data_IF_181359420121
#
_entry.id   IF_181359420121
#
_cell.length_a   1.000
_cell.length_b   1.000
_cell.length_c   1.000
_cell.angle_alpha   90.00
_cell.angle_beta   90.00
_cell.angle_gamma   90.00
#
_symmetry.space_group_name_H-M   'P 1'
#
loop_
_entity.id
_entity.type
_entity.pdbx_description
1 polymer ?
#
# COMPACT_ATOMS: atom_id res chain seq x y z
N UNK A 1 10.64 18.32 -14.70
CA UNK A 1 10.28 17.12 -13.80
C UNK A 1 11.07 16.91 -12.75
N UNK A 2 10.63 16.73 -11.42
CA UNK A 2 10.84 16.52 -10.22
C UNK A 2 11.34 15.31 -9.97
N UNK A 3 12.21 14.74 -9.26
CA UNK A 3 13.34 13.70 -9.30
C UNK A 3 12.31 13.30 -8.06
N UNK A 4 11.72 12.09 -8.04
CA UNK A 4 11.02 11.23 -6.86
C UNK A 4 12.34 10.56 -6.57
N UNK A 5 13.15 10.90 -5.01
CA UNK A 5 14.23 10.33 -4.45
C UNK A 5 13.77 10.13 -3.14
N UNK A 6 13.92 9.18 -2.05
CA UNK A 6 13.61 8.77 -1.10
C UNK A 6 13.73 9.74 0.04
N UNK A 7 14.40 11.17 -0.43
CA UNK A 7 14.37 12.21 0.77
C UNK A 7 13.38 13.31 0.07
N UNK A 8 13.19 13.59 -0.65
CA UNK A 8 12.33 14.04 -1.45
C UNK A 8 10.87 13.71 -1.59
N UNK A 9 10.31 12.58 -1.44
CA UNK A 9 9.20 12.13 -2.12
C UNK A 9 8.69 10.68 -0.46
N UNK A 10 7.51 11.21 -0.20
CA UNK A 10 6.68 9.93 0.60
C UNK A 10 5.63 9.21 0.03
N UNK A 11 5.39 8.39 0.40
CA UNK A 11 4.31 7.15 -0.35
C UNK A 11 3.13 6.70 0.85
N UNK A 12 2.20 7.48 0.26
CA UNK A 12 0.93 6.81 1.31
C UNK A 12 -0.18 6.29 0.56
N UNK A 13 -0.72 5.13 0.98
CA UNK A 13 -1.36 3.87 -0.01
C UNK A 13 -2.43 3.67 1.22
N UNK A 14 -3.14 4.04 0.47
CA UNK A 14 -4.96 3.54 0.91
C UNK A 14 -5.56 3.01 0.81
N UNK A 15 -5.44 1.60 1.07
CA UNK A 15 -6.80 0.60 0.99
C UNK A 15 -7.86 0.57 1.75
N UNK A 16 -9.10 1.04 1.30
CA UNK A 16 -10.41 0.81 1.40
C UNK A 16 -11.16 -0.38 1.79
N UNK A 17 -10.10 -1.52 1.05
CA UNK A 17 -11.29 -3.15 1.44
C UNK A 17 -10.72 -3.28 3.01
N UNK A 18 -11.63 -3.97 3.32
CA UNK A 18 -11.09 -4.15 4.85
C UNK A 18 -10.41 -5.98 4.40
N UNK A 19 -10.72 -6.58 5.72
CA UNK A 19 -10.02 -8.10 5.24
C UNK A 19 -11.36 -9.53 4.43
N UNK A 20 -11.07 -8.50 3.38
CA UNK A 20 -11.99 -9.14 2.08
C UNK A 20 -11.02 -9.92 1.29
N UNK A 21 -11.73 -11.54 1.20
CA UNK A 21 -10.97 -12.79 0.45
C UNK A 21 -11.47 -12.58 -0.69
N UNK A 22 -11.97 -11.64 -1.38
CA UNK A 22 -11.95 -11.12 -2.68
C UNK A 22 -10.86 -10.32 -3.24
N UNK A 23 -10.02 -9.64 -2.31
CA UNK A 23 -9.43 -8.92 -2.59
C UNK A 23 -7.84 -9.59 -2.88
N UNK A 24 -7.76 -10.96 -2.58
CA UNK A 24 -6.85 -11.66 -2.45
C UNK A 24 -7.29 -12.69 -3.47
N UNK A 25 -8.10 -12.86 -3.93
CA UNK A 25 -8.44 -14.09 -5.18
C UNK A 25 -8.09 -13.66 -6.00
N UNK A 26 -8.12 -12.09 -6.56
CA UNK A 26 -8.00 -11.02 -7.52
C UNK A 26 -6.24 -10.65 -7.47
N UNK A 27 -5.69 -10.78 -6.38
CA UNK A 27 -4.54 -10.40 -6.41
C UNK A 27 -4.25 -8.79 -6.18
N UNK A 28 -5.50 -8.43 -5.85
CA UNK A 28 -5.22 -6.48 -5.37
C UNK A 28 -3.82 -6.50 -4.30
N UNK A 29 -4.60 -7.41 -3.25
CA UNK A 29 -3.57 -7.27 -1.94
C UNK A 29 -2.41 -7.70 -2.15
N UNK A 30 -2.07 -9.10 -3.11
CA UNK A 30 -0.68 -8.88 -3.20
C UNK A 30 0.48 -8.18 -4.37
N UNK A 31 -0.11 -7.36 -5.10
CA UNK A 31 0.46 -6.63 -5.22
C UNK A 31 0.76 -5.05 -4.55
N UNK A 32 -0.27 -4.91 -4.00
CA UNK A 32 -0.20 -3.62 -2.88
C UNK A 32 0.68 -3.91 -2.12
N UNK A 33 1.03 -5.03 -1.58
CA UNK A 33 1.89 -5.59 -0.13
C UNK A 33 2.35 -5.04 -1.01
N UNK A 34 3.44 -6.21 -2.34
CA UNK A 34 4.74 -6.13 -3.27
C UNK A 34 4.90 -4.45 -3.38
N UNK A 35 4.24 -4.12 -3.88
CA UNK A 35 4.53 -2.58 -4.03
C UNK A 35 4.90 -1.86 -3.00
N UNK A 36 4.14 -1.73 -1.43
CA UNK A 36 4.45 -1.00 -0.30
C UNK A 36 5.63 -1.73 0.36
N UNK A 37 6.56 -2.90 -0.15
CA UNK A 37 7.58 -3.65 0.57
C UNK A 37 8.46 -3.15 -0.05
N UNK A 38 8.46 -3.25 -1.68
CA UNK A 38 9.44 -2.84 -2.40
C UNK A 38 9.58 -1.01 -2.05
N UNK A 39 8.83 -0.39 -2.27
CA UNK A 39 9.12 1.20 -2.08
C UNK A 39 9.74 1.42 -0.31
N UNK A 40 9.62 0.57 0.53
CA UNK A 40 10.04 0.65 1.68
C UNK A 40 11.57 0.43 1.67
N UNK A 41 12.08 -0.74 1.05
CA UNK A 41 13.11 -1.42 0.65
C UNK A 41 13.67 -0.34 -0.29
N UNK A 42 13.40 0.39 -0.84
CA UNK A 42 14.23 1.48 -1.56
C UNK A 42 14.47 2.35 -1.03
N UNK A 43 13.97 2.73 0.08
CA UNK A 43 14.25 4.03 1.12
C UNK A 43 13.64 4.48 1.31
N UNK A 44 12.11 4.77 0.64
CA UNK A 44 11.35 5.72 0.75
C UNK A 44 10.13 5.48 1.92
N UNK A 45 9.86 6.35 2.77
CA UNK A 45 9.05 6.91 3.33
C UNK A 45 8.04 6.48 2.75
N UNK A 46 7.40 5.06 3.13
CA UNK A 46 5.79 4.53 2.73
C UNK A 46 5.37 4.06 4.19
N UNK A 47 4.04 4.42 4.24
CA UNK A 47 2.95 4.43 4.63
C UNK A 47 1.30 3.62 3.96
N UNK A 48 1.37 2.79 4.87
CA UNK A 48 -0.08 1.72 4.22
C UNK A 48 -0.98 1.74 5.32
N UNK A 49 -2.25 2.67 5.07
CA UNK A 49 -3.59 3.03 5.65
C UNK A 49 -4.43 1.80 5.25
N UNK A 50 -5.23 1.24 6.06
CA UNK A 50 -6.71 0.25 6.26
C UNK A 50 -7.69 1.30 6.37
N UNK A 51 -8.42 1.77 5.25
CA UNK A 51 -9.71 2.64 6.22
C UNK A 51 -11.08 1.74 5.81
N UNK A 52 -11.53 1.19 6.88
CA UNK A 52 -12.84 0.69 7.10
C UNK A 52 -13.06 0.19 7.97
N UNK A 53 -14.39 -0.74 8.03
CA UNK A 53 -14.62 -1.71 9.77
C UNK A 53 -13.93 -2.93 9.54
N UNK A 54 -12.99 -2.81 10.67
CA UNK A 54 -11.60 -4.51 10.35
C UNK A 54 -12.61 -5.46 10.59
N UNK A 55 -13.87 -5.24 10.63
CA UNK A 55 -14.81 -6.77 11.32
C UNK A 55 -16.06 -6.31 10.03
N UNK A 56 -15.77 -5.64 9.42
CA UNK A 56 -16.98 -5.83 8.42
C UNK A 56 -16.42 -6.09 6.81
N UNK A 57 -17.45 -6.99 6.16
CA UNK A 57 -16.14 -6.82 4.14
C UNK A 57 -16.26 -5.53 3.48
#
# INVERSE_FOLDING_TARGET
MALLTPETAEFAIVAFEGPDAYSRAGGLAVRVRDLSQTLAEAGYSTHLFFVGDPSLP
#
